data_IF_827227649537
#
_entry.id   IF_827227649537
#
_cell.length_a   1.000
_cell.length_b   1.000
_cell.length_c   1.000
_cell.angle_alpha   90.00
_cell.angle_beta   90.00
_cell.angle_gamma   90.00
#
_symmetry.space_group_name_H-M   'P 1'
#
loop_
_entity.id
_entity.type
_entity.pdbx_description
1 polymer ?
#
# COMPACT_ATOMS: atom_id res chain seq x y z
N UNK A 1 2.08 -28.97 63.30
CA UNK A 1 1.69 -27.86 62.76
C UNK A 1 2.32 -26.47 62.14
N UNK A 2 3.53 -26.71 61.35
CA UNK A 2 3.87 -25.87 60.93
C UNK A 2 3.50 -25.48 59.18
N UNK A 3 3.54 -23.68 59.39
CA UNK A 3 2.79 -23.59 57.49
C UNK A 3 3.66 -23.75 56.61
N UNK A 4 3.16 -24.10 55.48
CA UNK A 4 3.02 -24.31 54.20
C UNK A 4 4.09 -23.28 53.54
N UNK A 5 5.26 -23.11 53.08
CA UNK A 5 5.86 -21.94 52.05
C UNK A 5 4.97 -21.62 51.20
N UNK A 6 4.32 -20.43 50.93
CA UNK A 6 3.96 -20.28 49.54
C UNK A 6 4.47 -19.63 48.28
N UNK A 7 5.08 -20.74 46.94
CA UNK A 7 5.38 -20.95 46.14
C UNK A 7 4.38 -20.41 44.75
N UNK A 8 3.92 -18.83 45.10
CA UNK A 8 3.30 -17.94 43.63
C UNK A 8 4.37 -17.63 42.72
N UNK A 9 5.28 -17.92 42.48
CA UNK A 9 6.09 -17.34 41.14
C UNK A 9 4.72 -17.44 39.78
N UNK A 10 4.59 -16.34 39.78
CA UNK A 10 3.46 -16.36 38.18
C UNK A 10 4.34 -16.18 37.43
N UNK A 11 4.21 -17.24 36.76
CA UNK A 11 4.76 -17.15 35.36
C UNK A 11 4.02 -16.72 34.41
N UNK A 12 3.07 -15.25 34.38
CA UNK A 12 2.89 -14.30 33.45
C UNK A 12 3.62 -14.28 32.56
N UNK A 13 3.87 -15.27 31.48
CA UNK A 13 4.58 -14.79 30.37
C UNK A 13 3.78 -13.57 29.25
N UNK A 14 3.60 -12.56 29.79
CA UNK A 14 3.57 -11.83 28.84
C UNK A 14 3.89 -11.56 27.62
N UNK A 15 3.17 -12.53 26.11
CA UNK A 15 3.40 -12.37 25.00
C UNK A 15 3.62 -10.95 24.44
N UNK A 16 4.47 -10.35 24.53
CA UNK A 16 4.96 -9.11 24.30
C UNK A 16 5.01 -9.27 22.32
N UNK A 17 4.43 -9.49 22.22
CA UNK A 17 4.42 -8.93 20.44
C UNK A 17 5.49 -8.01 20.29
N UNK A 18 6.72 -8.39 19.98
CA UNK A 18 7.61 -7.11 19.61
C UNK A 18 6.93 -6.87 17.98
N UNK A 19 6.55 -5.74 17.75
CA UNK A 19 6.28 -5.13 16.33
C UNK A 19 7.62 -4.98 15.60
N UNK A 20 8.12 -6.33 15.20
CA UNK A 20 8.96 -5.79 14.51
C UNK A 20 8.85 -5.36 13.34
N UNK A 21 9.17 -4.08 13.23
CA UNK A 21 9.58 -2.92 12.23
C UNK A 21 9.66 -3.50 11.30
N UNK A 22 8.99 -4.23 10.41
CA UNK A 22 9.06 -5.04 8.62
C UNK A 22 9.46 -3.46 7.47
N UNK A 23 10.77 -3.17 7.86
CA UNK A 23 11.14 -1.81 6.70
C UNK A 23 10.40 -2.79 5.64
N UNK A 24 9.54 -2.19 4.62
CA UNK A 24 9.13 -3.11 3.90
C UNK A 24 10.66 -2.85 3.21
N UNK A 25 11.05 -5.09 2.54
CA UNK A 25 11.61 -4.77 1.74
C UNK A 25 11.44 -4.78 0.17
N UNK A 26 10.40 -4.08 -0.12
CA UNK A 26 9.69 -3.91 -1.44
C UNK A 26 10.82 -2.50 -1.97
N UNK A 27 10.88 -1.87 -1.06
CA UNK A 27 11.97 -0.79 -1.52
C UNK A 27 13.41 -0.74 -1.64
N UNK A 28 14.37 -1.71 -0.79
CA UNK A 28 15.51 -2.36 -0.83
C UNK A 28 15.95 -3.00 -2.19
N UNK A 29 15.64 -3.76 -2.54
CA UNK A 29 15.78 -5.28 -3.08
C UNK A 29 16.18 -4.93 -4.59
N UNK A 30 16.03 -3.31 -5.07
CA UNK A 30 17.04 -3.56 -6.30
C UNK A 30 16.80 -1.73 -6.76
N UNK A 31 17.60 -1.35 -5.73
CA UNK A 31 18.15 0.08 -6.01
C UNK A 31 19.78 0.09 -6.53
N UNK A 32 20.26 -0.81 -6.75
CA UNK A 32 21.67 -0.75 -6.94
C UNK A 32 22.29 -0.95 -8.38
N UNK A 33 21.63 -1.47 -9.25
CA UNK A 33 22.05 -1.53 -10.96
C UNK A 33 19.92 -0.84 -11.75
N UNK A 34 19.56 0.45 -11.61
CA UNK A 34 19.06 0.56 -12.26
C UNK A 34 19.81 1.36 -13.91
N UNK A 35 19.32 -0.02 -14.48
CA UNK A 35 19.69 0.57 -16.10
C UNK A 35 18.83 2.02 -16.51
N UNK A 36 19.58 2.89 -17.21
CA UNK A 36 19.11 4.52 -17.87
C UNK A 36 17.99 4.69 -18.64
N UNK A 37 17.51 2.88 -18.41
CA UNK A 37 15.99 2.76 -19.31
C UNK A 37 15.45 2.78 -18.14
N UNK A 38 15.35 2.40 -17.07
CA UNK A 38 14.28 2.51 -15.71
C UNK A 38 14.44 4.01 -15.27
N UNK A 39 15.47 4.69 -15.16
CA UNK A 39 14.77 6.20 -14.86
C UNK A 39 14.25 7.05 -15.67
N UNK A 40 14.57 6.63 -16.75
CA UNK A 40 13.53 7.14 -18.28
C UNK A 40 11.91 6.86 -18.36
N UNK A 41 11.42 5.49 -18.00
CA UNK A 41 10.21 5.04 -18.16
C UNK A 41 9.73 5.54 -16.60
N UNK A 42 10.48 5.59 -15.72
CA UNK A 42 9.54 5.97 -14.25
C UNK A 42 9.35 7.94 -14.39
N UNK A 43 9.98 8.75 -15.27
CA UNK A 43 9.96 10.10 -15.70
C UNK A 43 8.85 10.43 -16.69
N UNK A 44 8.75 8.96 -17.72
CA UNK A 44 7.99 9.42 -18.63
C UNK A 44 6.65 9.20 -18.27
N UNK A 45 6.59 8.33 -17.34
CA UNK A 45 5.07 7.60 -17.01
C UNK A 45 4.80 8.88 -15.78
N UNK A 46 5.40 9.24 -15.56
CA UNK A 46 5.41 10.66 -14.40
C UNK A 46 4.79 11.90 -15.22
N UNK A 47 5.50 12.27 -16.52
CA UNK A 47 4.81 13.37 -17.54
C UNK A 47 3.73 13.05 -18.30
N UNK A 48 3.55 11.74 -18.74
CA UNK A 48 2.55 11.34 -19.20
C UNK A 48 0.99 11.41 -18.23
N UNK A 49 1.22 10.94 -17.03
CA UNK A 49 0.10 11.11 -16.35
C UNK A 49 0.03 12.43 -15.53
N UNK A 50 0.77 13.80 -15.78
CA UNK A 50 0.43 14.43 -15.79
C UNK A 50 -0.61 15.92 -16.20
N UNK A 51 -1.17 16.64 -15.66
CA UNK A 51 -2.14 17.53 -15.77
C UNK A 51 -1.11 18.35 -17.24
N UNK A 52 -0.49 19.07 -16.99
CA UNK A 52 0.39 19.65 -17.34
C UNK A 52 0.49 19.77 -18.65
N UNK A 53 1.27 17.98 -18.76
CA UNK A 53 1.21 17.28 -20.49
C UNK A 53 0.46 18.10 -21.30
N UNK A 54 -0.90 17.51 -20.46
CA UNK A 54 -1.45 17.86 -21.64
C UNK A 54 -1.99 19.13 -21.97
N UNK A 55 -1.67 20.64 -21.18
CA UNK A 55 -1.71 21.59 -21.45
C UNK A 55 -1.01 22.09 -22.20
N UNK A 56 0.37 21.73 -22.36
CA UNK A 56 1.39 21.97 -22.69
C UNK A 56 1.63 21.39 -24.61
N UNK A 57 1.13 20.16 -24.34
CA UNK A 57 0.66 19.34 -25.80
C UNK A 57 -0.35 20.29 -26.09
N UNK A 58 -1.85 20.60 -25.88
CA UNK A 58 -2.67 21.74 -26.77
C UNK A 58 -2.28 22.83 -26.77
N UNK A 59 -1.83 23.66 -25.73
CA UNK A 59 -1.24 24.89 -26.35
C UNK A 59 -0.22 24.96 -27.55
N UNK A 60 1.01 23.72 -27.70
CA UNK A 60 1.81 23.62 -28.50
C UNK A 60 1.34 23.24 -29.69
N UNK A 61 0.13 22.50 -29.80
CA UNK A 61 -0.65 22.19 -31.14
C UNK A 61 -1.83 23.59 -31.53
N UNK A 62 -2.16 24.69 -30.69
CA UNK A 62 -3.00 25.64 -31.14
C UNK A 62 -2.09 26.76 -31.52
N UNK A 63 -0.70 26.93 -30.98
CA UNK A 63 0.17 27.79 -31.68
C UNK A 63 0.56 27.35 -33.33
N UNK A 64 0.78 26.05 -33.26
CA UNK A 64 1.17 25.69 -34.66
C UNK A 64 0.30 25.66 -35.56
N UNK A 65 -1.00 25.16 -35.02
CA UNK A 65 -2.35 26.22 -35.63
C UNK A 65 -2.45 27.13 -36.32
N UNK A 66 -2.43 27.62 -35.45
CA UNK A 66 -2.39 29.87 -35.11
C UNK A 66 -1.22 29.74 -36.06
N UNK A 67 0.15 29.47 -35.93
CA UNK A 67 1.05 29.95 -36.59
C UNK A 67 0.64 30.17 -38.32
N UNK A 68 0.72 28.66 -38.47
CA UNK A 68 -0.06 28.01 -40.07
C UNK A 68 -1.08 28.64 -40.45
N UNK A 69 -2.16 28.90 -39.72
CA UNK A 69 -3.51 29.57 -39.66
C UNK A 69 -2.72 31.15 -39.99
N UNK A 70 -1.99 31.84 -39.55
CA UNK A 70 -1.76 33.17 -39.65
C UNK A 70 -0.86 33.56 -40.60
N UNK A 71 0.14 32.76 -41.17
CA UNK A 71 0.98 32.40 -42.58
C UNK A 71 -0.08 32.26 -43.86
N UNK A 72 -0.93 31.56 -43.83
CA UNK A 72 -1.57 31.46 -44.88
C UNK A 72 -2.64 32.77 -44.86
N UNK A 73 -3.34 32.96 -44.20
CA UNK A 73 -4.03 34.12 -44.10
C UNK A 73 -3.35 35.49 -44.73
N UNK A 74 -1.93 35.61 -44.14
CA UNK A 74 -1.19 37.18 -44.25
C UNK A 74 -0.03 36.89 -45.20
N UNK A 75 0.22 35.79 -44.94
CA UNK A 75 1.91 35.54 -46.40
C UNK A 75 1.29 34.43 -47.29
N UNK A 76 1.22 34.58 -48.65
CA UNK A 76 1.71 34.09 -49.40
C UNK A 76 0.21 33.28 -49.96
N UNK A 77 -0.28 33.88 -51.50
CA UNK A 77 -0.86 32.93 -52.12
C UNK A 77 0.27 32.01 -53.21
N UNK A 78 1.63 31.73 -52.77
CA UNK A 78 2.74 31.29 -53.22
C UNK A 78 3.49 30.05 -52.49
N UNK A 79 3.70 30.41 -51.30
CA UNK A 79 4.52 29.23 -50.47
C UNK A 79 3.47 28.67 -49.03
N UNK A 80 2.69 27.92 -49.43
CA UNK A 80 2.09 26.93 -48.30
C UNK A 80 2.95 26.27 -47.83
N UNK A 81 3.69 26.32 -46.80
CA UNK A 81 4.39 25.72 -46.27
C UNK A 81 3.25 25.39 -44.91
N UNK A 82 3.26 23.90 -44.83
CA UNK A 82 2.18 23.11 -45.07
C UNK A 82 0.71 22.95 -45.02
N UNK A 83 0.37 22.84 -46.37
CA UNK A 83 -1.24 23.01 -46.23
C UNK A 83 -1.60 21.78 -45.41
N UNK A 84 -3.23 22.43 -45.19
CA UNK A 84 -3.93 21.05 -45.02
C UNK A 84 -4.07 19.97 -45.55
N UNK A 85 -3.75 18.37 -45.21
CA UNK A 85 -4.17 18.62 -43.52
C UNK A 85 -2.63 18.45 -42.84
N UNK A 86 -2.20 19.12 -42.83
CA UNK A 86 -0.69 19.48 -41.53
C UNK A 86 0.42 17.82 -41.71
N UNK A 87 1.05 18.13 -42.61
CA UNK A 87 1.76 16.73 -42.56
C UNK A 87 2.57 16.72 -42.29
N UNK A 88 3.48 17.50 -41.67
CA UNK A 88 4.85 17.18 -40.90
C UNK A 88 4.26 17.35 -39.34
N UNK A 89 2.80 18.03 -38.73
CA UNK A 89 2.57 17.20 -37.33
C UNK A 89 1.95 16.05 -37.27
N UNK A 90 1.22 15.57 -38.67
CA UNK A 90 0.68 14.35 -38.27
C UNK A 90 1.86 13.29 -38.26
N UNK A 91 3.21 13.35 -39.14
CA UNK A 91 4.36 13.05 -38.93
C UNK A 91 4.55 12.75 -38.06
N UNK A 92 5.22 13.93 -37.01
CA UNK A 92 5.71 14.10 -35.75
C UNK A 92 4.86 13.33 -34.45
N UNK A 93 3.40 13.38 -34.49
CA UNK A 93 2.77 12.75 -33.78
C UNK A 93 2.53 11.51 -34.34
N UNK A 94 2.23 10.79 -35.59
CA UNK A 94 2.37 9.47 -35.80
C UNK A 94 3.90 8.81 -35.43
N UNK A 95 4.61 9.24 -35.39
CA UNK A 95 6.07 8.96 -34.90
C UNK A 95 6.25 9.04 -33.37
N UNK A 96 5.25 9.97 -32.65
CA UNK A 96 5.04 10.00 -31.26
C UNK A 96 4.50 9.03 -30.52
N UNK A 97 3.30 8.77 -31.15
CA UNK A 97 2.61 7.48 -30.76
C UNK A 97 3.36 6.04 -30.84
N UNK A 98 3.91 6.38 -32.36
CA UNK A 98 5.28 4.64 -32.68
C UNK A 98 5.82 4.36 -31.40
N UNK A 99 6.62 5.66 -30.90
CA UNK A 99 7.39 5.65 -29.68
C UNK A 99 7.09 5.55 -28.09
N UNK A 100 5.77 5.74 -28.03
CA UNK A 100 4.87 5.92 -27.14
C UNK A 100 4.29 4.34 -26.86
N UNK A 101 4.23 3.68 -27.20
CA UNK A 101 3.81 2.31 -27.10
C UNK A 101 4.87 1.35 -26.13
N UNK A 102 6.27 1.22 -27.04
CA UNK A 102 7.31 0.44 -26.27
C UNK A 102 7.70 0.82 -24.76
N UNK A 103 7.89 2.15 -24.59
CA UNK A 103 7.82 2.87 -23.55
C UNK A 103 6.98 3.10 -22.32
N UNK A 104 5.59 2.70 -22.52
CA UNK A 104 4.37 2.63 -22.09
C UNK A 104 4.99 0.78 -21.79
N UNK A 105 5.00 -0.13 -23.00
CA UNK A 105 5.04 -1.64 -22.25
C UNK A 105 6.32 -1.81 -21.33
N UNK A 106 7.36 -0.93 -21.49
CA UNK A 106 8.55 -1.33 -20.69
C UNK A 106 8.01 -0.53 -19.32
N UNK A 107 7.52 0.66 -18.98
CA UNK A 107 7.31 0.92 -17.59
C UNK A 107 6.19 0.10 -16.87
N UNK A 108 4.58 -0.19 -17.58
CA UNK A 108 4.21 -1.39 -17.27
C UNK A 108 4.86 -2.91 -17.02
N UNK A 109 5.61 -3.64 -17.32
CA UNK A 109 6.29 -4.39 -17.39
C UNK A 109 7.12 -4.67 -16.06
N UNK A 110 7.55 -3.46 -15.45
CA UNK A 110 8.87 -2.94 -14.01
C UNK A 110 7.60 -2.95 -13.13
N UNK A 111 5.94 -1.86 -13.42
CA UNK A 111 5.23 -1.85 -12.31
C UNK A 111 4.63 -3.31 -12.04
N UNK A 112 4.46 -4.06 -13.35
CA UNK A 112 4.10 -5.79 -12.87
C UNK A 112 4.71 -6.55 -12.08
N UNK A 113 6.05 -6.88 -12.00
CA UNK A 113 6.97 -6.85 -11.64
C UNK A 113 7.08 -6.60 -10.17
N UNK A 114 6.65 -5.33 -9.26
CA UNK A 114 6.95 -4.70 -8.20
C UNK A 114 5.73 -5.34 -7.50
N UNK A 115 4.58 -5.29 -8.23
CA UNK A 115 2.99 -5.48 -8.15
C UNK A 115 2.74 -6.82 -7.54
N UNK A 116 3.63 -7.90 -8.22
CA UNK A 116 3.74 -9.31 -8.18
C UNK A 116 4.44 -9.58 -6.82
N UNK A 117 5.91 -8.84 -6.84
CA UNK A 117 6.76 -8.94 -5.63
C UNK A 117 6.06 -8.39 -3.95
N UNK A 118 5.02 -7.56 -3.94
CA UNK A 118 4.27 -7.13 -3.27
C UNK A 118 2.89 -7.98 -2.94
N UNK A 119 2.30 -8.57 -4.30
CA UNK A 119 1.57 -9.46 -3.78
C UNK A 119 1.67 -10.76 -2.75
N UNK A 120 3.23 -10.96 -3.19
CA UNK A 120 3.85 -12.50 -2.89
C UNK A 120 4.09 -12.30 -1.42
N UNK A 121 4.50 -10.69 -0.75
CA UNK A 121 4.78 -10.70 0.75
C UNK A 121 3.36 -10.19 0.82
N UNK A 122 2.06 -9.89 0.60
CA UNK A 122 0.98 -9.57 1.33
C UNK A 122 0.53 -11.00 1.56
N UNK A 123 0.67 -12.01 0.30
CA UNK A 123 0.33 -13.36 0.45
C UNK A 123 0.86 -14.33 2.30
N UNK A 124 1.93 -13.69 2.04
CA UNK A 124 3.02 -14.51 3.54
C UNK A 124 2.43 -14.09 4.69
N UNK A 125 2.15 -12.70 5.09
CA UNK A 125 2.01 -11.75 6.04
C UNK A 125 0.69 -12.39 6.00
N UNK A 126 -0.33 -12.54 4.55
CA UNK A 126 -1.73 -13.05 5.21
C UNK A 126 -1.88 -14.29 6.10
N UNK A 127 -1.11 -15.47 5.08
CA UNK A 127 -0.96 -16.47 5.59
C UNK A 127 -0.14 -16.76 7.09
N UNK A 128 0.65 -15.38 7.40
CA UNK A 128 1.37 -15.20 9.37
C UNK A 128 -0.01 -15.25 9.96
N UNK A 129 -0.70 -13.98 9.78
CA UNK A 129 -1.93 -13.91 10.29
C UNK A 129 -2.88 -14.36 10.23
N UNK A 130 -3.26 -14.90 9.41
CA UNK A 130 -4.38 -16.29 9.77
C UNK A 130 -3.65 -17.37 10.89
N UNK A 131 -2.26 -17.59 10.80
CA UNK A 131 -1.78 -18.94 12.05
C UNK A 131 -1.74 -17.96 13.12
N UNK A 132 -1.12 -16.94 13.52
CA UNK A 132 -1.39 -16.38 14.65
C UNK A 132 -2.88 -15.98 15.08
N UNK A 133 -3.95 -15.79 14.35
CA UNK A 133 -5.09 -15.78 15.05
C UNK A 133 -5.67 -17.07 15.09
N UNK A 134 -5.23 -18.37 14.41
CA UNK A 134 -5.73 -19.59 14.93
C UNK A 134 -5.14 -20.23 16.04
N UNK A 135 -3.74 -19.82 16.26
CA UNK A 135 -2.88 -19.98 17.41
C UNK A 135 -3.54 -19.15 19.06
N UNK A 136 -4.12 -18.12 18.76
CA UNK A 136 -4.74 -17.25 19.99
C UNK A 136 -6.16 -17.69 19.81
N UNK A 137 -6.80 -18.18 19.12
CA UNK A 137 -8.34 -19.01 19.22
C UNK A 137 -7.74 -20.08 19.93
N UNK A 138 -7.20 -20.58 19.52
CA UNK A 138 -7.00 -21.90 20.00
C UNK A 138 -6.02 -21.96 21.52
N UNK A 139 -5.45 -21.16 21.93
CA UNK A 139 -5.40 -20.36 23.36
C UNK A 139 -6.42 -20.42 24.35
N UNK A 140 -7.44 -19.45 23.52
CA UNK A 140 -8.94 -18.74 24.35
C UNK A 140 -9.57 -20.40 24.39
N UNK A 141 -9.90 -21.40 23.67
CA UNK A 141 -10.58 -22.37 23.91
C UNK A 141 -9.90 -23.42 24.59
N UNK A 142 -8.88 -22.93 25.48
CA UNK A 142 -8.25 -24.30 26.11
C UNK A 142 -9.52 -25.06 27.68
N UNK A 143 -10.04 -25.86 27.27
CA UNK A 143 -11.19 -26.29 28.32
C UNK A 143 -10.24 -26.46 29.73
N UNK A 144 -9.34 -26.70 30.21
CA UNK A 144 -9.45 -26.10 31.83
C UNK A 144 -9.39 -24.70 32.25
N UNK A 145 -8.46 -23.73 31.14
CA UNK A 145 -8.85 -22.54 31.52
C UNK A 145 -10.70 -21.66 31.06
N UNK A 146 -11.31 -22.47 30.44
CA UNK A 146 -12.62 -22.42 30.49
C UNK A 146 -13.54 -22.93 32.26
N UNK A 147 -13.08 -24.08 32.22
CA UNK A 147 -13.30 -25.32 34.02
C UNK A 147 -12.67 -24.35 34.97
N UNK A 148 -11.97 -23.45 34.74
CA UNK A 148 -11.33 -22.84 36.02
C UNK A 148 -11.73 -21.58 35.91
N UNK A 149 -12.32 -20.85 35.31
CA UNK A 149 -13.10 -19.50 34.87
C UNK A 149 -14.36 -20.08 35.47
N UNK A 150 -15.06 -21.29 35.25
CA UNK A 150 -16.46 -21.36 35.71
C UNK A 150 -16.38 -21.21 37.24
N UNK A 151 -15.37 -22.48 37.82
CA UNK A 151 -15.34 -22.50 38.64
C UNK A 151 -15.22 -21.27 39.97
N UNK A 152 -14.34 -20.81 39.83
CA UNK A 152 -14.16 -19.17 40.16
C UNK A 152 -15.42 -18.40 40.63
N UNK A 153 -16.26 -18.68 39.11
CA UNK A 153 -17.46 -17.79 39.12
C UNK A 153 -18.45 -18.23 39.86
N UNK A 154 -18.39 -19.59 39.92
CA UNK A 154 -19.08 -20.24 40.83
C UNK A 154 -18.99 -20.20 42.14
N UNK A 155 -17.56 -20.40 42.56
CA UNK A 155 -17.14 -20.03 44.16
C UNK A 155 -17.46 -18.44 44.21
N UNK A 156 -17.59 -17.45 43.85
CA UNK A 156 -18.04 -16.16 43.81
C UNK A 156 -19.29 -15.97 43.89
N UNK A 157 -20.05 -16.85 43.44
CA UNK A 157 -21.30 -16.34 43.38
C UNK A 157 -22.30 -17.49 44.46
N UNK A 158 -21.54 -18.45 44.54
CA UNK A 158 -22.16 -19.25 46.02
C UNK A 158 -21.34 -19.09 46.84
N UNK A 159 -20.62 -18.04 46.84
CA UNK A 159 -20.11 -16.94 47.96
C UNK A 159 -21.39 -15.98 47.94
N UNK A 160 -22.20 -16.53 49.12
CA UNK A 160 -23.68 -15.32 49.31
C UNK A 160 -23.40 -14.21 49.33
N UNK A 161 -24.13 -12.95 48.83
CA UNK A 161 -23.55 -11.70 48.91
C UNK A 161 -24.07 -11.44 50.65
N UNK A 162 -24.60 -11.82 51.02
CA UNK A 162 -24.68 -11.87 52.72
C UNK A 162 -23.68 -11.48 53.75
N UNK A 163 -22.65 -11.21 53.57
CA UNK A 163 -21.13 -10.81 53.96
C UNK A 163 -21.51 -9.23 53.51
N UNK A 164 -22.44 -8.70 54.10
CA UNK A 164 -22.80 -7.70 54.46
C UNK A 164 -23.36 -7.82 56.15
N UNK A 165 -22.24 -8.40 56.91
CA UNK A 165 -22.63 -7.83 58.73
C UNK A 165 -22.22 -7.14 58.86
N UNK A 166 -23.38 -6.31 59.86
CA UNK A 166 -23.42 -5.14 59.92
C UNK A 166 -22.46 -5.02 61.41
N UNK A 167 -21.08 -3.80 60.80
CA UNK A 167 -20.22 -3.34 62.13
C UNK A 167 -19.97 -1.87 61.86
N UNK A 168 -21.05 -0.95 61.86
CA UNK A 168 -20.96 0.33 61.94
C UNK A 168 -22.45 1.05 62.12
N UNK A 169 -22.65 1.15 63.35
CA UNK A 169 -23.61 2.15 63.71
C UNK A 169 -23.53 1.78 65.35
N UNK A 170 -22.70 1.75 66.16
CA UNK A 170 -21.89 3.44 66.52
C UNK A 170 -22.98 3.99 67.42
N UNK A 171 -22.63 3.96 68.87
CA UNK A 171 -23.49 4.51 70.18
C UNK A 171 -24.53 4.29 70.80
#
# INVERSE_FOLDING_TARGET
MTPFPSSTSSHRRAYRVRPQHHRAPANQARHDDLPLGARIADRVTAVFGSWGFIVTQSVLIMLWLGYNGYAALHYLHSSEFDPYPFILLNLVFSTQAAYAAPLILLSQNRTAERDRVKAEHDFDVNVLALRTLAELLGDVHDPEAQQNLRRRINDLLGRDPDRTEPASNAE
#
